data_IF_386387763926
#
_entry.id   IF_386387763926
#
_cell.length_a   1.000
_cell.length_b   1.000
_cell.length_c   1.000
_cell.angle_alpha   90.00
_cell.angle_beta   90.00
_cell.angle_gamma   90.00
#
_symmetry.space_group_name_H-M   'P 1'
#
loop_
_entity.id
_entity.type
_entity.pdbx_description
1 polymer ?
#
# COMPACT_ATOMS: atom_id res chain seq x y z
N UNK A 1 2.14 10.09 -8.97
CA UNK A 1 3.04 10.80 -8.31
C UNK A 1 2.74 10.96 -7.08
N UNK A 2 3.43 10.68 -5.88
CA UNK A 2 2.98 11.66 -4.43
C UNK A 2 4.38 12.57 -4.51
N UNK A 3 4.92 13.82 -4.85
CA UNK A 3 5.63 14.04 -4.31
C UNK A 3 6.67 14.77 -2.91
N UNK A 4 5.60 14.69 -1.93
CA UNK A 4 5.81 15.57 -0.80
C UNK A 4 5.00 14.51 0.24
N UNK A 5 4.80 13.25 0.06
CA UNK A 5 4.51 12.27 0.97
C UNK A 5 5.22 12.49 2.77
N UNK A 6 4.91 13.33 3.55
CA UNK A 6 5.33 13.29 4.93
C UNK A 6 4.28 12.26 6.18
N UNK A 7 4.98 11.08 6.10
CA UNK A 7 4.18 10.66 7.25
C UNK A 7 4.37 11.41 8.62
N UNK A 8 5.57 12.02 8.98
CA UNK A 8 5.90 12.70 10.30
C UNK A 8 4.54 14.22 10.57
N UNK A 9 4.26 14.78 9.32
CA UNK A 9 3.45 16.24 9.38
C UNK A 9 1.74 15.29 9.09
N UNK A 10 1.49 14.43 9.50
CA UNK A 10 0.28 13.54 9.16
C UNK A 10 -0.16 13.35 7.96
N UNK A 11 0.27 13.34 6.98
CA UNK A 11 -0.07 12.60 5.71
C UNK A 11 -0.38 11.25 5.45
N UNK A 12 -1.70 10.64 5.25
CA UNK A 12 -2.12 9.16 5.12
C UNK A 12 -2.58 8.81 3.59
N UNK A 13 -1.93 7.73 3.47
CA UNK A 13 -2.90 7.21 2.43
C UNK A 13 -3.74 6.86 2.44
N UNK A 14 -5.17 6.48 2.26
CA UNK A 14 -6.40 6.62 1.90
C UNK A 14 -6.77 5.62 0.90
N UNK A 15 -6.98 4.52 1.04
CA UNK A 15 -7.82 3.45 0.13
C UNK A 15 -9.24 3.06 0.23
N UNK A 16 -9.49 3.07 0.89
CA UNK A 16 -10.81 2.62 1.70
C UNK A 16 -11.99 2.55 0.56
N UNK A 17 -12.07 3.43 -0.60
CA UNK A 17 -13.01 3.56 -1.64
C UNK A 17 -12.47 2.68 -2.86
N UNK A 18 -11.03 1.83 -2.61
CA UNK A 18 -10.25 1.45 -4.14
C UNK A 18 -10.45 -0.05 -3.43
N UNK A 19 -10.07 -0.41 -1.72
CA UNK A 19 -9.99 -1.94 -1.61
C UNK A 19 -11.46 -2.31 -0.57
N UNK A 20 -12.12 -3.21 -1.28
CA UNK A 20 -13.36 -3.68 -0.77
C UNK A 20 -13.03 -5.45 -0.77
N UNK A 21 -12.85 -6.07 0.76
CA UNK A 21 -13.16 -7.72 0.57
C UNK A 21 -11.51 -7.96 1.04
N UNK A 22 -11.06 -6.70 1.47
CA UNK A 22 -9.39 -7.05 1.83
C UNK A 22 -9.62 -7.87 3.58
N UNK A 23 -8.66 -8.51 3.64
CA UNK A 23 -8.53 -9.12 5.17
C UNK A 23 -7.00 -8.85 5.00
N UNK A 24 -6.76 -8.70 6.77
CA UNK A 24 -5.19 -8.56 7.30
C UNK A 24 -4.16 -9.98 6.36
N UNK A 25 -5.14 -10.79 6.63
CA UNK A 25 -4.44 -12.55 5.98
C UNK A 25 -4.10 -12.82 4.51
N UNK A 26 -4.91 -11.41 4.03
CA UNK A 26 -4.87 -11.32 2.21
C UNK A 26 -4.36 -10.35 1.81
N UNK A 27 -4.45 -8.95 2.81
CA UNK A 27 -3.50 -7.70 2.43
C UNK A 27 -3.04 -7.76 1.22
N UNK A 28 -1.87 -9.15 1.27
CA UNK A 28 -0.42 -8.68 0.23
C UNK A 28 -0.93 -9.38 -1.29
N UNK A 29 -2.08 -9.48 -1.16
CA UNK A 29 -2.92 -9.50 -2.46
C UNK A 29 -3.24 -8.47 -2.73
N UNK A 30 -3.40 -7.77 -2.77
CA UNK A 30 -4.10 -6.15 -2.85
C UNK A 30 -2.75 -5.01 -2.75
N UNK A 31 -1.92 -5.37 -2.15
CA UNK A 31 -0.82 -4.52 -1.41
C UNK A 31 0.25 -5.12 -1.67
N UNK A 32 1.60 -3.97 -2.39
CA UNK A 32 2.63 -4.51 -2.32
C UNK A 32 3.46 -2.91 -2.01
N UNK A 33 5.06 -3.24 -1.34
CA UNK A 33 5.36 -2.18 -2.17
C UNK A 33 7.12 -2.49 -2.60
N UNK A 34 7.43 -1.90 -3.31
CA UNK A 34 8.82 -2.13 -4.02
C UNK A 34 9.72 -1.00 -4.17
N UNK A 35 10.93 -1.23 -3.67
CA UNK A 35 12.11 -0.04 -3.30
C UNK A 35 12.89 -0.26 -4.66
N UNK A 36 13.31 0.91 -5.19
CA UNK A 36 14.09 1.06 -6.26
C UNK A 36 14.89 2.06 -6.17
N UNK A 37 16.20 1.97 -6.24
CA UNK A 37 17.25 3.22 -6.04
C UNK A 37 16.64 3.95 -4.22
N UNK A 38 15.96 3.31 -3.47
CA UNK A 38 15.83 3.99 -2.40
C UNK A 38 14.39 5.18 -2.30
N UNK A 39 13.58 4.64 -3.76
CA UNK A 39 12.26 5.30 -3.56
C UNK A 39 11.04 4.00 -3.58
N UNK A 40 10.36 4.27 -2.97
CA UNK A 40 9.31 3.27 -2.22
C UNK A 40 7.89 3.38 -3.35
N UNK A 41 7.41 2.64 -3.58
CA UNK A 41 6.18 2.61 -4.79
C UNK A 41 5.44 1.33 -4.22
N UNK A 42 4.47 1.78 -3.68
CA UNK A 42 3.00 0.96 -3.36
C UNK A 42 2.48 0.91 -4.57
N UNK A 43 2.01 -0.25 -4.95
CA UNK A 43 1.50 -1.06 -5.71
C UNK A 43 -0.35 -1.25 -5.50
N UNK A 44 -0.89 -0.97 -5.59
CA UNK A 44 -2.28 -1.32 -5.41
C UNK A 44 -3.51 -2.49 -6.14
N UNK A 45 -3.69 -3.19 -6.21
CA UNK A 45 -5.07 -4.29 -7.03
C UNK A 45 -6.38 -4.33 -6.37
N UNK A 46 -7.19 -3.55 -6.59
CA UNK A 46 -9.07 -2.95 -6.09
C UNK A 46 -9.24 -4.63 -5.91
N UNK A 47 -8.95 -5.88 -7.43
CA UNK A 47 -9.11 -7.01 -6.92
C UNK A 47 -8.49 -8.16 -6.55
N UNK A 48 -7.06 -7.53 -5.91
CA UNK A 48 -6.53 -8.88 -4.89
C UNK A 48 -5.87 -9.90 -5.79
N UNK A 49 -5.03 -9.28 -6.93
CA UNK A 49 -4.21 -9.97 -7.70
C UNK A 49 -2.96 -9.87 -7.90
N UNK A 50 -2.41 -9.12 -7.09
CA UNK A 50 -0.99 -8.78 -7.11
C UNK A 50 0.14 -10.96 -6.77
N UNK A 51 -0.61 -11.23 -6.73
CA UNK A 51 0.11 -12.64 -5.93
C UNK A 51 -0.48 -13.94 -7.49
N UNK A 52 -1.53 -13.48 -8.34
CA UNK A 52 -1.94 -13.84 -9.17
C UNK A 52 -0.52 -14.01 -10.33
N UNK A 53 -1.02 -14.96 -11.31
CA UNK A 53 -0.39 -14.96 -12.79
C UNK A 53 -0.33 -13.50 -13.40
N UNK A 54 1.13 -12.72 -13.64
CA UNK A 54 0.79 -11.68 -14.07
C UNK A 54 1.48 -10.71 -12.54
N UNK A 55 1.43 -10.90 -11.68
CA UNK A 55 1.90 -10.33 -10.22
C UNK A 55 1.65 -8.63 -10.27
N UNK A 56 2.35 -7.98 -10.49
CA UNK A 56 2.89 -6.53 -10.45
C UNK A 56 2.01 -5.70 -11.23
N UNK A 57 1.97 -6.73 -12.15
CA UNK A 57 1.41 -5.97 -13.72
C UNK A 57 -0.30 -6.42 -13.46
N UNK A 58 -0.61 -6.70 -12.48
CA UNK A 58 -1.94 -6.62 -12.30
C UNK A 58 -2.56 -5.54 -10.73
N UNK A 59 -1.56 -4.97 -10.99
CA UNK A 59 -1.84 -3.11 -10.26
C UNK A 59 -2.36 -2.08 -10.88
N UNK A 60 -3.86 -1.92 -10.17
CA UNK A 60 -4.47 -0.78 -10.86
C UNK A 60 -3.79 0.79 -10.70
N UNK A 61 -3.56 0.88 -9.11
CA UNK A 61 -2.94 2.08 -9.20
C UNK A 61 -1.57 1.76 -8.34
N UNK A 62 -0.66 2.89 -8.95
CA UNK A 62 0.54 2.58 -8.76
C UNK A 62 1.11 3.58 -8.29
N UNK A 63 1.29 4.10 -6.98
CA UNK A 63 1.82 5.35 -5.96
C UNK A 63 3.33 5.45 -5.65
N UNK A 64 4.13 5.90 -6.48
CA UNK A 64 6.06 6.24 -6.73
C UNK A 64 5.64 7.33 -4.98
N UNK A 65 6.16 7.25 -3.82
CA UNK A 65 6.31 8.08 -3.01
C UNK A 65 7.87 8.63 -2.61
N UNK A 66 7.97 9.92 -3.45
CA UNK A 66 8.74 10.66 -3.67
C UNK A 66 9.93 10.51 -2.04
N UNK A 67 10.97 10.49 -1.88
CA UNK A 67 11.98 10.92 -0.85
C UNK A 67 11.21 10.30 0.64
N UNK A 68 11.03 9.06 0.26
CA UNK A 68 10.46 7.88 1.08
C UNK A 68 10.72 6.92 0.94
N UNK A 69 11.74 6.05 2.16
CA UNK A 69 11.63 4.52 1.87
C UNK A 69 11.46 3.75 2.79
N UNK A 70 10.33 2.70 2.49
CA UNK A 70 9.75 1.66 2.93
C UNK A 70 9.92 0.65 3.29
N UNK A 71 11.55 0.18 2.50
CA UNK A 71 12.05 -1.42 2.50
C UNK A 71 12.10 -1.92 3.40
N UNK A 72 11.79 -1.48 4.46
CA UNK A 72 11.98 -2.04 6.04
C UNK A 72 10.11 -2.37 6.70
N UNK A 73 8.77 -1.36 5.76
CA UNK A 73 7.91 -1.35 6.50
C UNK A 73 7.02 -3.20 5.92
N UNK A 74 6.28 -3.19 6.83
CA UNK A 74 5.46 -4.55 6.57
C UNK A 74 4.39 -3.73 6.65
N UNK A 75 3.42 -4.06 5.35
CA UNK A 75 2.34 -3.66 4.86
C UNK A 75 0.98 -4.19 5.90
N UNK A 76 1.31 -5.36 7.10
CA UNK A 76 0.85 -5.28 8.42
C UNK A 76 0.62 -4.43 9.39
N UNK A 77 1.59 -3.90 9.19
CA UNK A 77 2.03 -2.97 10.31
C UNK A 77 1.17 -1.32 9.85
N UNK A 78 1.61 -1.12 8.48
CA UNK A 78 1.09 0.20 7.62
C UNK A 78 -0.50 -0.01 7.69
N UNK A 79 -0.91 -0.83 7.67
CA UNK A 79 -2.91 -0.86 7.88
C UNK A 79 -3.21 -0.94 9.44
N UNK A 80 -2.33 -1.26 10.30
CA UNK A 80 -2.57 -1.40 11.58
C UNK A 80 -2.61 -0.36 12.46
N UNK A 81 -2.12 1.07 11.50
CA UNK A 81 -1.90 2.34 12.28
C UNK A 81 -0.30 2.35 12.11
N UNK A 82 0.39 1.67 12.05
CA UNK A 82 1.67 2.82 12.62
C UNK A 82 2.09 3.99 11.22
N UNK A 83 3.21 4.54 11.70
CA UNK A 83 3.78 5.62 11.25
C UNK A 83 4.55 5.57 9.95
N UNK A 84 4.40 5.82 8.52
CA UNK A 84 3.20 6.07 8.01
C UNK A 84 1.80 4.84 8.41
N UNK A 85 1.15 5.11 7.82
CA UNK A 85 -0.63 4.67 7.46
C UNK A 85 -0.81 4.45 6.28
N UNK A 86 -1.55 3.88 5.97
CA UNK A 86 -2.72 3.54 5.09
C UNK A 86 -3.87 2.70 5.96
N UNK A 87 -4.80 3.68 5.27
CA UNK A 87 -6.42 3.31 6.00
C UNK A 87 -7.20 2.74 4.37
N UNK A 88 -7.44 1.46 5.25
CA UNK A 88 -8.12 0.85 4.25
C UNK A 88 -9.84 0.54 5.27
N UNK A 89 -10.78 -0.50 4.83
CA UNK A 89 -12.12 -0.23 5.25
C UNK A 89 -11.72 -2.31 5.54
N UNK A 90 -10.95 -2.01 6.65
CA UNK A 90 -10.52 -3.06 7.73
C UNK A 90 -12.15 -3.73 8.15
N UNK A 91 -13.23 -4.22 7.03
CA UNK A 91 -14.31 -5.61 7.45
C UNK A 91 -13.40 -6.05 8.62
N UNK A 92 -13.59 -6.24 9.58
CA UNK A 92 -13.25 -6.94 10.82
C UNK A 92 -14.56 -7.84 10.99
N UNK A 93 -14.72 -8.82 10.16
CA UNK A 93 -16.04 -9.89 10.61
C UNK A 93 -15.18 -10.94 11.30
#
# INVERSE_FOLDING_TARGET
>A
MIKDFKASEGDRIDLRDLLQGESASTIDNFLKITTVDGVSTLQVSSEGKLNAAGGLANADVTIKLEGNNWSNANINSLIAGSDPTIKIDHNNS
#
